data_IF_171590801922
#
_entry.id   IF_171590801922
#
_cell.length_a   1.000
_cell.length_b   1.000
_cell.length_c   1.000
_cell.angle_alpha   90.00
_cell.angle_beta   90.00
_cell.angle_gamma   90.00
#
_symmetry.space_group_name_H-M   'P 1'
#
loop_
_entity.id
_entity.type
_entity.pdbx_description
1 polymer ?
#
# COMPACT_ATOMS: atom_id res chain seq x y z
N UNK A 1 -27.05 66.21 -12.39
CA UNK A 1 -28.18 64.83 -12.37
C UNK A 1 -27.95 64.81 -11.27
N UNK A 2 -28.95 64.85 -10.46
CA UNK A 2 -29.42 63.70 -9.31
C UNK A 2 -29.56 62.47 -9.31
N UNK A 3 -28.37 61.54 -8.96
CA UNK A 3 -29.16 60.22 -9.04
C UNK A 3 -30.19 60.42 -7.68
N UNK A 4 -31.08 59.55 -8.33
CA UNK A 4 -32.64 58.74 -7.75
C UNK A 4 -31.83 58.03 -6.38
N UNK A 5 -32.71 58.48 -5.82
CA UNK A 5 -32.69 57.65 -4.20
C UNK A 5 -32.76 55.86 -4.43
N UNK A 6 -33.39 56.03 -5.42
CA UNK A 6 -33.60 54.56 -5.77
C UNK A 6 -33.07 53.56 -7.07
N UNK A 7 -32.24 54.35 -7.50
CA UNK A 7 -30.77 53.97 -8.74
C UNK A 7 -29.62 53.71 -7.86
N UNK A 8 -29.73 54.63 -6.64
CA UNK A 8 -28.49 54.03 -5.53
C UNK A 8 -28.53 52.92 -5.26
N UNK A 9 -30.16 52.91 -4.27
CA UNK A 9 -30.32 51.52 -3.55
C UNK A 9 -29.99 50.40 -4.39
N UNK A 10 -30.63 50.40 -5.14
CA UNK A 10 -30.33 49.21 -6.65
C UNK A 10 -29.04 48.80 -6.89
N UNK A 11 -28.21 49.54 -7.18
CA UNK A 11 -26.47 49.76 -7.78
C UNK A 11 -26.06 48.96 -5.97
N UNK A 12 -26.46 49.25 -4.81
CA UNK A 12 -25.68 48.87 -3.50
C UNK A 12 -26.31 47.34 -3.29
N UNK A 13 -27.68 47.17 -3.75
CA UNK A 13 -27.74 45.38 -3.78
C UNK A 13 -27.17 45.02 -4.53
N UNK A 14 -27.43 45.19 -5.84
CA UNK A 14 -26.60 44.70 -6.77
C UNK A 14 -24.87 44.20 -6.80
N UNK A 15 -24.52 45.12 -5.92
CA UNK A 15 -23.01 44.91 -5.62
C UNK A 15 -22.91 43.77 -4.54
N UNK A 16 -24.16 44.44 -3.65
CA UNK A 16 -23.81 42.94 -2.63
C UNK A 16 -24.05 41.71 -3.09
N UNK A 17 -24.70 41.15 -4.21
CA UNK A 17 -25.46 40.07 -4.52
C UNK A 17 -23.87 39.65 -5.61
N UNK A 18 -23.15 40.70 -5.92
CA UNK A 18 -22.14 40.29 -6.81
C UNK A 18 -21.30 40.07 -5.95
N UNK A 19 -20.86 40.44 -4.89
CA UNK A 19 -19.48 40.44 -3.66
C UNK A 19 -19.96 39.14 -3.19
N UNK A 20 -21.06 39.06 -3.06
CA UNK A 20 -21.71 37.83 -2.49
C UNK A 20 -21.59 36.43 -3.68
N UNK A 21 -22.41 36.42 -4.56
CA UNK A 21 -21.57 35.41 -5.08
C UNK A 21 -19.92 34.91 -5.39
N UNK A 22 -19.17 36.45 -5.49
CA UNK A 22 -17.61 35.96 -6.15
C UNK A 22 -17.19 35.72 -4.81
N UNK A 23 -17.34 36.05 -3.73
CA UNK A 23 -17.03 35.28 -2.07
C UNK A 23 -17.82 34.00 -2.05
N UNK A 24 -18.78 33.09 -2.48
CA UNK A 24 -19.02 32.27 -2.40
C UNK A 24 -18.32 30.91 -3.20
N UNK A 25 -17.88 31.72 -4.77
CA UNK A 25 -16.96 31.01 -6.16
C UNK A 25 -15.58 31.05 -5.68
N UNK A 26 -15.11 31.79 -4.99
CA UNK A 26 -13.46 31.99 -4.30
C UNK A 26 -13.48 30.72 -3.40
N UNK A 27 -14.14 31.33 -2.08
CA UNK A 27 -14.59 29.69 -1.20
C UNK A 27 -14.51 27.97 -1.61
N UNK A 28 -15.07 27.96 -2.59
CA UNK A 28 -15.41 26.81 -3.52
C UNK A 28 -14.57 26.02 -3.97
N UNK A 29 -13.40 27.10 -4.68
CA UNK A 29 -12.28 27.25 -5.40
C UNK A 29 -11.02 27.21 -4.75
N UNK A 30 -11.16 27.78 -3.79
CA UNK A 30 -10.07 27.26 -2.75
C UNK A 30 -10.26 26.04 -1.98
N UNK A 31 -11.47 25.51 -1.47
CA UNK A 31 -11.78 24.16 -0.97
C UNK A 31 -11.53 23.28 -1.97
N UNK A 32 -11.78 23.39 -3.20
CA UNK A 32 -11.67 22.33 -4.40
C UNK A 32 -10.10 22.17 -4.35
N UNK A 33 -9.34 23.20 -4.15
CA UNK A 33 -7.67 23.12 -4.45
C UNK A 33 -6.90 22.90 -3.33
N UNK A 34 -7.37 23.05 -1.91
CA UNK A 34 -7.03 22.31 -1.06
C UNK A 34 -7.51 20.55 -0.92
N UNK A 35 -8.48 19.96 -1.24
CA UNK A 35 -8.71 18.99 -1.13
C UNK A 35 -7.87 18.02 -2.66
N UNK A 36 -7.73 18.60 -3.62
CA UNK A 36 -6.91 18.44 -4.54
C UNK A 36 -5.14 18.44 -4.41
N UNK A 37 -4.65 19.21 -3.42
CA UNK A 37 -3.29 19.27 -3.19
C UNK A 37 -3.42 18.22 -1.65
N UNK A 38 -4.25 17.96 -1.00
CA UNK A 38 -4.16 16.88 0.03
C UNK A 38 -3.85 15.73 -0.77
N UNK A 39 -4.85 15.36 -1.98
CA UNK A 39 -4.68 13.91 -2.51
C UNK A 39 -4.07 13.74 -3.26
N UNK A 40 -2.85 14.76 -3.90
CA UNK A 40 -2.04 14.71 -4.23
C UNK A 40 -0.72 14.32 -3.39
N UNK A 41 -1.04 14.81 -2.37
CA UNK A 41 0.10 14.88 -0.91
C UNK A 41 0.23 13.27 -0.49
N UNK A 42 -0.97 12.77 -0.59
CA UNK A 42 -1.22 11.28 -0.31
C UNK A 42 -1.11 10.05 -1.11
N UNK A 43 -1.71 10.31 -2.23
CA UNK A 43 -1.08 9.36 -3.38
C UNK A 43 0.79 9.41 -3.14
N UNK A 44 0.96 11.18 -3.56
CA UNK A 44 3.02 10.57 -3.08
C UNK A 44 3.65 9.81 -2.17
N UNK A 45 2.93 10.30 -0.37
CA UNK A 45 3.01 9.58 0.47
C UNK A 45 2.87 7.66 0.13
N UNK A 46 1.53 7.56 -0.41
CA UNK A 46 1.38 5.89 -0.33
C UNK A 46 2.58 5.17 -1.38
N UNK A 47 2.57 5.99 -2.62
CA UNK A 47 3.38 5.70 -3.65
C UNK A 47 5.08 5.92 -3.03
N UNK A 48 5.77 6.07 -1.93
CA UNK A 48 6.69 6.23 -1.57
C UNK A 48 6.99 5.07 -0.43
N UNK A 49 6.12 5.10 0.14
CA UNK A 49 6.14 4.04 1.13
C UNK A 49 5.78 2.82 0.32
N UNK A 50 4.93 2.50 -0.12
CA UNK A 50 4.33 1.06 -1.17
C UNK A 50 5.76 0.68 -1.72
N UNK A 51 5.94 1.80 -2.48
CA UNK A 51 7.48 0.94 -2.74
C UNK A 51 8.73 1.01 -2.60
N UNK A 52 9.28 1.74 -1.49
CA UNK A 52 9.84 1.53 -0.30
C UNK A 52 10.13 0.16 0.48
N UNK A 53 8.65 -0.43 0.67
CA UNK A 53 8.55 -1.51 1.50
C UNK A 53 8.60 -2.48 0.46
N UNK A 54 8.23 -2.66 -0.89
CA UNK A 54 8.34 -3.48 -1.87
C UNK A 54 9.64 -4.13 -1.96
N UNK A 55 10.47 -2.56 -2.26
CA UNK A 55 12.11 -3.16 -2.78
C UNK A 55 12.28 -3.81 -1.24
N UNK A 56 12.30 -3.63 -0.23
CA UNK A 56 13.01 -4.11 0.85
C UNK A 56 12.44 -5.72 1.35
N UNK A 57 10.96 -5.97 0.81
CA UNK A 57 10.86 -7.41 0.94
C UNK A 57 11.76 -8.28 -0.26
N UNK A 58 12.03 -7.31 -1.81
CA UNK A 58 12.64 -7.96 -2.68
C UNK A 58 14.14 -8.40 -2.19
N UNK A 59 14.67 -7.10 -1.46
CA UNK A 59 15.89 -7.49 -1.12
C UNK A 59 15.86 -8.40 0.03
N UNK A 60 15.10 -8.26 1.18
CA UNK A 60 15.02 -9.36 2.44
C UNK A 60 15.02 -10.98 1.89
N UNK A 61 13.85 -10.93 0.58
CA UNK A 61 13.64 -12.47 0.27
C UNK A 61 15.31 -13.33 -0.68
N UNK A 62 15.81 -12.15 -1.25
CA UNK A 62 16.59 -12.32 -2.11
C UNK A 62 17.98 -13.00 -0.91
N UNK A 63 18.07 -12.24 0.04
CA UNK A 63 19.09 -12.75 0.78
C UNK A 63 19.06 -13.48 2.00
N UNK A 64 17.48 -13.76 2.29
CA UNK A 64 17.14 -14.95 2.81
C UNK A 64 17.58 -16.20 1.86
N UNK A 65 17.11 -16.00 0.56
CA UNK A 65 17.30 -17.27 -0.26
C UNK A 65 18.83 -17.52 -0.54
N UNK A 66 19.63 -16.65 -0.40
CA UNK A 66 21.17 -16.88 -1.03
C UNK A 66 22.08 -17.18 0.58
N UNK A 67 21.17 -17.16 1.82
CA UNK A 67 21.86 -17.41 2.75
C UNK A 67 21.39 -19.09 3.23
N UNK A 68 20.12 -19.02 2.66
CA UNK A 68 20.00 -20.27 2.83
C UNK A 68 20.55 -21.49 2.14
N UNK A 69 20.77 -20.95 0.84
CA UNK A 69 22.27 -21.82 -0.52
C UNK A 69 23.33 -21.72 0.37
N UNK A 70 24.08 -20.97 0.80
CA UNK A 70 25.09 -20.46 1.82
C UNK A 70 25.35 -21.22 2.73
N UNK A 71 24.32 -21.82 3.56
CA UNK A 71 24.05 -22.41 4.63
C UNK A 71 24.53 -21.36 6.08
N UNK A 72 23.91 -20.24 5.43
CA UNK A 72 24.40 -19.21 6.50
C UNK A 72 23.03 -18.84 7.66
N UNK A 73 23.07 -19.41 8.93
CA UNK A 73 21.77 -19.98 9.56
C UNK A 73 21.92 -18.00 10.34
N UNK A 74 22.68 -17.76 10.60
CA UNK A 74 22.52 -16.26 11.28
C UNK A 74 22.13 -14.86 10.25
N UNK A 75 22.56 -14.83 9.13
CA UNK A 75 22.00 -14.04 8.10
C UNK A 75 20.96 -14.80 7.37
N UNK A 76 20.72 -16.08 7.24
CA UNK A 76 18.91 -16.45 7.10
C UNK A 76 18.07 -15.97 8.38
N UNK A 77 18.32 -16.27 9.62
CA UNK A 77 17.75 -15.99 10.54
C UNK A 77 17.45 -14.00 10.40
N UNK A 78 18.18 -13.51 10.07
CA UNK A 78 17.95 -11.77 10.53
C UNK A 78 17.28 -11.63 8.98
N UNK A 79 17.48 -12.10 7.77
CA UNK A 79 16.91 -11.73 6.67
C UNK A 79 15.18 -12.13 6.79
N UNK A 80 14.88 -13.19 6.98
CA UNK A 80 13.88 -13.79 7.54
C UNK A 80 12.48 -12.94 8.40
N UNK A 81 13.34 -12.15 10.05
CA UNK A 81 12.67 -11.20 10.75
C UNK A 81 12.79 -10.05 10.00
N UNK A 82 13.38 -10.10 9.09
CA UNK A 82 12.91 -8.49 8.38
C UNK A 82 11.71 -9.01 7.57
N UNK A 83 12.01 -9.66 6.74
CA UNK A 83 11.28 -9.58 5.75
C UNK A 83 9.75 -9.84 6.37
N UNK A 84 9.35 -10.65 7.46
CA UNK A 84 8.31 -10.59 8.24
C UNK A 84 7.98 -8.88 8.82
N UNK A 85 8.52 -8.01 9.14
CA UNK A 85 8.29 -6.56 9.50
C UNK A 85 7.64 -6.11 7.82
N UNK A 86 8.77 -6.38 7.30
CA UNK A 86 8.31 -6.08 5.56
C UNK A 86 6.68 -5.98 4.84
N UNK A 87 6.45 -7.20 5.70
CA UNK A 87 4.76 -7.76 5.23
C UNK A 87 3.90 -6.80 6.08
N UNK A 88 4.62 -6.73 7.30
CA UNK A 88 3.48 -6.30 8.28
C UNK A 88 3.32 -4.68 7.86
N UNK A 89 4.52 -4.27 7.31
CA UNK A 89 4.32 -2.53 6.26
C UNK A 89 3.56 -2.73 5.36
N UNK A 90 3.69 -3.50 4.76
CA UNK A 90 3.27 -3.78 3.31
C UNK A 90 1.32 -3.57 3.47
N UNK A 91 1.37 -4.30 4.38
CA UNK A 91 0.07 -4.67 4.88
C UNK A 91 -0.95 -2.89 5.32
N UNK A 92 -0.02 -2.32 6.25
CA UNK A 92 -0.35 -1.09 6.54
C UNK A 92 -0.81 0.17 5.32
N UNK A 93 0.53 0.13 4.67
CA UNK A 93 0.26 0.61 3.08
C UNK A 93 -0.60 0.29 2.13
N UNK A 94 -0.98 -0.88 1.69
CA UNK A 94 -2.40 -1.61 1.30
C UNK A 94 -3.32 -0.61 1.95
N UNK A 95 -3.24 -1.01 3.36
CA UNK A 95 -4.66 -0.25 4.08
C UNK A 95 -4.62 1.22 3.24
N UNK A 96 -3.69 2.09 3.49
CA UNK A 96 -4.03 3.78 3.04
C UNK A 96 -4.25 3.37 1.54
N UNK A 97 -3.82 2.73 0.59
CA UNK A 97 -3.98 2.57 -0.65
C UNK A 97 -5.30 2.09 -0.83
N UNK A 98 -6.51 1.30 -0.03
CA UNK A 98 -7.56 0.91 -0.83
C UNK A 98 -8.65 2.50 -0.07
N UNK A 99 -8.17 2.90 1.24
CA UNK A 99 -8.74 3.96 1.47
C UNK A 99 -8.74 5.24 0.41
N UNK A 100 -7.61 5.38 0.03
CA UNK A 100 -7.42 6.29 -1.09
C UNK A 100 -7.49 6.04 -2.82
N UNK A 101 -7.94 4.61 -2.66
CA UNK A 101 -8.51 4.20 -3.97
C UNK A 101 -10.04 4.19 -3.86
N UNK A 102 -10.29 3.84 -3.06
CA UNK A 102 -12.05 3.59 -2.67
C UNK A 102 -12.95 4.71 -1.56
N UNK A 103 -12.46 5.70 -1.30
CA UNK A 103 -12.69 6.50 -0.50
C UNK A 103 -14.62 6.36 0.29
N UNK A 104 -14.89 5.94 -0.85
CA UNK A 104 -16.98 5.99 -0.33
C UNK A 104 -16.92 4.47 -0.60
N UNK A 105 -15.89 3.52 -0.44
CA UNK A 105 -16.24 2.28 0.17
C UNK A 105 -16.41 2.19 1.10
N UNK A 106 -17.53 0.89 1.77
CA UNK A 106 -16.80 0.57 2.92
C UNK A 106 -16.24 -1.10 3.03
N UNK A 107 -15.36 -0.68 4.02
CA UNK A 107 -14.23 -2.42 3.70
C UNK A 107 -15.30 -3.62 3.84
N UNK A 108 -15.23 -4.40 2.28
CA UNK A 108 -15.74 -5.36 2.08
C UNK A 108 -14.66 -6.42 2.12
N UNK A 109 -15.28 -7.21 2.17
CA UNK A 109 -14.31 -9.08 2.64
C UNK A 109 -13.31 -9.29 1.26
N UNK A 110 -13.46 -8.47 0.18
CA UNK A 110 -12.39 -7.99 -0.73
C UNK A 110 -11.85 -7.57 -0.90
N UNK A 111 -11.71 -6.23 -0.78
CA UNK A 111 -10.90 -5.46 -0.08
C UNK A 111 -9.74 -5.77 0.99
N UNK A 112 -10.49 -5.79 2.43
CA UNK A 112 -9.87 -6.92 3.51
C UNK A 112 -8.79 -7.59 2.99
N UNK A 113 -9.36 -8.33 2.14
CA UNK A 113 -8.36 -9.98 1.98
C UNK A 113 -7.34 -9.31 0.92
N UNK A 114 -7.60 -8.59 0.06
CA UNK A 114 -6.68 -7.57 -1.18
C UNK A 114 -5.64 -6.81 -0.07
N UNK A 115 -5.76 -6.24 1.22
CA UNK A 115 -4.79 -6.10 1.87
C UNK A 115 -4.18 -6.36 2.90
N UNK A 116 -4.15 -7.54 3.16
CA UNK A 116 -3.86 -8.87 4.00
C UNK A 116 -2.25 -9.58 3.90
N UNK A 117 -1.64 -9.94 4.75
CA UNK A 117 0.24 -9.92 4.60
C UNK A 117 0.00 -11.40 4.96
N UNK A 118 -0.62 -11.45 5.92
CA UNK A 118 -0.68 -12.76 6.96
C UNK A 118 -0.17 -13.94 6.68
N UNK A 119 -0.57 -14.58 5.60
CA UNK A 119 -0.08 -16.31 4.67
C UNK A 119 1.46 -16.09 4.39
N UNK A 120 1.49 -14.74 3.99
CA UNK A 120 3.47 -14.97 3.59
C UNK A 120 4.15 -14.69 4.97
N UNK A 121 3.93 -13.54 5.28
CA UNK A 121 4.31 -13.58 7.23
C UNK A 121 4.59 -14.41 7.89
N UNK A 122 3.28 -15.29 8.08
CA UNK A 122 2.96 -16.95 8.67
C UNK A 122 4.08 -17.61 7.74
N UNK A 123 3.88 -18.34 6.29
CA UNK A 123 5.15 -18.61 5.98
C UNK A 123 6.83 -18.47 6.22
N UNK A 124 6.83 -17.33 6.04
CA UNK A 124 8.45 -16.90 6.48
C UNK A 124 8.73 -17.30 7.70
N UNK A 125 7.75 -16.90 9.08
CA UNK A 125 8.09 -17.53 10.13
C UNK A 125 7.98 -18.36 10.73
N UNK A 126 7.54 -19.72 10.14
CA UNK A 126 7.34 -20.89 9.89
C UNK A 126 8.54 -21.40 9.41
N UNK A 127 9.04 -21.26 8.02
CA UNK A 127 10.03 -21.67 7.49
C UNK A 127 11.17 -21.06 7.98
N UNK A 128 11.49 -19.92 8.94
CA UNK A 128 12.51 -19.53 9.80
C UNK A 128 12.68 -20.21 11.25
N UNK A 129 11.67 -20.94 11.74
CA UNK A 129 11.78 -21.68 12.35
C UNK A 129 12.20 -23.20 12.38
N UNK A 130 11.54 -23.67 11.51
CA UNK A 130 11.81 -25.17 11.03
C UNK A 130 13.02 -25.03 10.13
N UNK A 131 14.00 -24.11 9.42
CA UNK A 131 14.76 -24.63 9.37
C UNK A 131 15.95 -24.00 10.29
N UNK A 132 15.42 -23.27 11.22
CA UNK A 132 16.47 -23.51 12.26
C UNK A 132 16.72 -24.61 13.44
N UNK A 133 15.46 -25.43 13.02
CA UNK A 133 15.20 -26.41 14.05
C UNK A 133 15.33 -27.57 13.09
N UNK A 134 15.99 -27.80 11.89
CA UNK A 134 16.45 -28.96 11.15
C UNK A 134 15.41 -29.61 10.94
N UNK A 135 14.19 -29.36 10.62
CA UNK A 135 12.70 -29.47 10.47
C UNK A 135 12.64 -29.31 9.19
N UNK A 136 12.97 -28.14 8.67
CA UNK A 136 12.35 -27.73 7.27
C UNK A 136 12.32 -28.60 6.14
N UNK A 137 11.30 -28.31 5.19
CA UNK A 137 11.46 -29.01 4.16
C UNK A 137 12.17 -27.70 3.47
N UNK A 138 13.82 -27.74 2.97
CA UNK A 138 14.06 -26.55 2.27
C UNK A 138 13.98 -26.31 1.21
N UNK A 139 13.52 -27.63 0.17
CA UNK A 139 13.06 -27.36 -1.59
C UNK A 139 11.63 -26.04 -1.37
N UNK A 140 10.69 -26.57 0.18
CA UNK A 140 9.27 -25.45 0.08
C UNK A 140 9.56 -24.19 0.16
N UNK A 141 10.68 -24.59 1.16
CA UNK A 141 10.79 -22.47 2.10
C UNK A 141 11.86 -22.15 0.59
N UNK A 142 12.68 -22.92 0.07
CA UNK A 142 13.52 -22.35 -1.32
C UNK A 142 12.15 -21.23 -2.34
N UNK A 143 11.25 -22.50 -2.82
CA UNK A 143 10.36 -22.34 -3.31
C UNK A 143 9.70 -20.95 -3.27
N UNK A 144 8.51 -20.69 -1.64
CA UNK A 144 8.56 -19.89 -1.57
C UNK A 144 8.90 -18.64 -1.02
N UNK A 145 10.32 -18.73 -0.62
CA UNK A 145 10.84 -17.29 -0.65
C UNK A 145 11.32 -16.96 -2.62
N UNK A 146 11.62 -17.63 -3.19
CA UNK A 146 11.67 -17.09 -4.64
C UNK A 146 10.30 -16.65 -5.33
N UNK A 147 9.38 -17.09 -5.04
CA UNK A 147 7.94 -16.31 -5.43
C UNK A 147 8.16 -15.44 -4.86
N UNK A 148 7.92 -15.12 -3.15
CA UNK A 148 8.04 -14.09 -2.85
C UNK A 148 9.47 -12.82 -3.69
N UNK A 149 10.32 -13.08 -3.87
CA UNK A 149 11.35 -12.21 -3.99
C UNK A 149 10.60 -12.14 -6.29
N UNK A 150 9.82 -13.05 -6.76
CA UNK A 150 9.90 -12.69 -8.17
C UNK A 150 8.86 -11.68 -8.10
N UNK A 151 7.95 -11.84 -7.18
CA UNK A 151 6.17 -10.95 -6.74
C UNK A 151 6.77 -9.66 -6.76
N UNK A 152 7.47 -9.34 -6.29
CA UNK A 152 8.08 -8.39 -5.66
C UNK A 152 8.79 -7.46 -6.48
N UNK A 153 9.76 -8.41 -7.25
CA UNK A 153 10.31 -7.52 -8.57
C UNK A 153 9.42 -7.57 -9.90
N UNK A 154 8.65 -8.23 -10.01
CA UNK A 154 7.42 -7.57 -10.87
C UNK A 154 6.48 -6.36 -10.64
N UNK A 155 6.21 -6.46 -8.77
CA UNK A 155 5.34 -5.19 -8.82
C UNK A 155 6.75 -4.27 -9.03
N UNK A 156 7.98 -3.80 -8.46
CA UNK A 156 8.72 -2.92 -8.86
C UNK A 156 8.60 -2.44 -10.56
N UNK A 157 8.78 -3.21 -11.56
CA UNK A 157 8.73 -3.34 -12.71
C UNK A 157 7.52 -2.45 -13.07
N UNK A 158 6.06 -2.91 -12.86
CA UNK A 158 4.94 -3.07 -13.42
C UNK A 158 4.08 -2.28 -12.49
N UNK A 159 4.58 -1.64 -11.35
CA UNK A 159 3.19 -1.16 -10.40
C UNK A 159 3.51 0.12 -10.99
N UNK A 160 1.91 0.95 -10.74
CA UNK A 160 1.30 2.50 -10.20
C UNK A 160 1.19 2.27 -8.86
N UNK A 161 1.10 2.97 -7.65
CA UNK A 161 0.99 2.67 -6.26
C UNK A 161 0.67 4.19 -6.02
N UNK A 162 -1.21 4.19 -5.25
CA UNK A 162 -1.72 2.59 -5.13
C UNK A 162 -2.34 2.56 -6.37
N UNK A 163 -2.71 0.85 -6.62
CA UNK A 163 -3.52 0.74 -7.79
C UNK A 163 -4.17 -0.74 -7.52
N UNK A 164 -5.49 -1.06 -8.01
CA UNK A 164 -6.38 -1.74 -7.60
C UNK A 164 -5.86 -3.33 -8.27
N UNK A 165 -5.09 -3.26 -9.05
CA UNK A 165 -4.05 -4.48 -9.78
C UNK A 165 -3.02 -4.76 -8.87
N UNK A 166 -2.27 -3.98 -8.20
CA UNK A 166 -1.23 -4.15 -6.91
C UNK A 166 -2.04 -4.97 -5.95
N UNK A 167 -3.39 -4.33 -5.38
CA UNK A 167 -3.93 -5.38 -4.51
C UNK A 167 -4.60 -6.20 -4.73
N UNK A 168 -4.77 -6.70 -6.06
CA UNK A 168 -5.06 -7.53 -6.24
C UNK A 168 -3.99 -8.83 -6.63
N UNK A 169 -2.83 -8.55 -6.90
CA UNK A 169 -1.84 -8.91 -7.23
C UNK A 169 -1.15 -9.56 -5.41
N UNK A 170 -1.36 -8.78 -4.83
CA UNK A 170 -0.67 -8.88 -3.07
C UNK A 170 -1.54 -10.11 -2.78
N UNK A 171 -3.17 -10.10 -2.94
CA UNK A 171 -4.27 -11.15 -2.36
C UNK A 171 -3.38 -12.42 -3.52
N UNK A 172 -3.22 -12.50 -4.48
CA UNK A 172 -2.92 -13.41 -5.47
C UNK A 172 -1.08 -14.27 -4.57
N UNK A 173 -0.81 -13.24 -4.49
CA UNK A 173 0.63 -14.28 -3.30
C UNK A 173 0.32 -14.76 -2.21
N UNK A 174 -0.31 -13.73 -1.37
CA UNK A 174 -0.97 -14.66 -0.40
C UNK A 174 -1.65 -15.95 -0.68
N UNK A 175 -2.52 -15.66 -0.89
CA UNK A 175 -3.21 -17.47 -1.61
C UNK A 175 -2.11 -18.46 -1.80
N UNK A 176 -1.03 -18.25 -2.87
CA UNK A 176 0.47 -18.84 -3.13
C UNK A 176 1.13 -19.27 -1.86
N UNK A 177 1.35 -18.38 -1.37
CA UNK A 177 2.12 -18.42 -0.03
C UNK A 177 1.59 -19.65 1.23
N UNK A 178 -0.06 -19.57 1.47
CA UNK A 178 -0.56 -19.98 1.87
C UNK A 178 -0.86 -21.89 1.55
N UNK A 179 -0.79 -21.81 0.57
CA UNK A 179 -0.38 -23.51 0.49
C UNK A 179 0.50 -23.58 0.27
N UNK A 180 1.79 -22.97 0.35
CA UNK A 180 3.08 -23.73 0.71
C UNK A 180 3.46 -23.82 2.19
N UNK A 181 2.37 -23.23 2.88
CA UNK A 181 2.43 -23.65 4.15
C UNK A 181 2.56 -25.19 4.78
N UNK A 182 1.56 -25.77 4.30
CA UNK A 182 1.34 -27.25 4.24
C UNK A 182 2.99 -27.88 3.69
N UNK A 183 3.74 -27.61 3.31
CA UNK A 183 4.70 -27.95 2.90
C UNK A 183 6.12 -27.38 3.57
N UNK A 184 5.94 -26.54 4.47
CA UNK A 184 7.28 -25.83 5.03
C UNK A 184 7.42 -27.14 6.62
N UNK A 185 7.10 -27.55 7.24
CA UNK A 185 7.02 -28.20 7.84
C UNK A 185 6.36 -30.20 7.62
N UNK A 186 7.45 -31.04 7.45
CA UNK A 186 7.09 -32.39 7.43
C UNK A 186 6.73 -32.78 8.76
#
# INVERSE_FOLDING_TARGET
>A
MKLRVDVLIDVIIGLIIIGAAAYCWVDEYGTQKFIEGQRDGDEFRIYMMTSDTVCDIQFHSREALNSLNRNSTGAFNLSMVELVGDFEHLELNLWDSVEYLFPNELPNETLVNMTRTYQCAEFVELSRKAVLNGTANVSAVREGLSLIYESATEWRANSRFPSEEFLRANAGLQRKCGLLLKHVSG
#
